data_IF_047778571088
#
_entry.id   IF_047778571088
#
_cell.length_a   1.000
_cell.length_b   1.000
_cell.length_c   1.000
_cell.angle_alpha   90.00
_cell.angle_beta   90.00
_cell.angle_gamma   90.00
#
_symmetry.space_group_name_H-M   'P 1'
#
loop_
_entity.id
_entity.type
_entity.pdbx_description
1 polymer ?
#
# COMPACT_ATOMS: atom_id res chain seq x y z
N UNK A 1 27.43 -28.21 37.32
CA UNK A 1 28.50 -27.27 36.67
C UNK A 1 27.64 -27.52 35.24
N UNK A 2 27.47 -26.71 35.02
CA UNK A 2 26.22 -26.42 33.61
C UNK A 2 27.48 -26.70 32.36
N UNK A 3 26.15 -27.27 31.21
CA UNK A 3 26.05 -27.20 30.28
C UNK A 3 25.92 -28.47 29.28
N UNK A 4 24.83 -28.81 29.00
CA UNK A 4 24.29 -29.32 27.73
C UNK A 4 24.49 -29.53 26.43
N UNK A 5 24.99 -30.47 25.71
CA UNK A 5 24.46 -30.46 24.09
C UNK A 5 23.76 -30.28 23.03
N UNK A 6 24.74 -29.49 21.88
CA UNK A 6 24.27 -28.57 21.21
C UNK A 6 23.79 -29.42 19.89
N UNK A 7 22.24 -29.27 20.31
CA UNK A 7 20.99 -30.13 19.46
C UNK A 7 21.15 -28.94 18.66
N UNK A 8 21.75 -28.49 16.90
CA UNK A 8 21.03 -28.15 16.36
C UNK A 8 19.99 -28.96 15.44
N UNK A 9 18.69 -28.12 16.40
CA UNK A 9 17.57 -27.87 15.77
C UNK A 9 17.46 -26.80 14.49
N UNK A 10 18.10 -27.64 13.32
CA UNK A 10 17.85 -27.29 12.40
C UNK A 10 15.88 -27.37 12.36
N UNK A 11 15.37 -26.06 12.72
CA UNK A 11 14.00 -25.63 12.63
C UNK A 11 13.66 -25.25 11.22
N UNK A 12 12.95 -26.40 10.46
CA UNK A 12 12.38 -26.11 9.44
C UNK A 12 11.54 -25.31 9.37
N UNK A 13 11.89 -23.97 8.67
CA UNK A 13 11.15 -22.75 8.00
C UNK A 13 10.13 -23.90 7.32
N UNK A 14 9.13 -24.25 7.90
CA UNK A 14 7.70 -24.83 7.21
C UNK A 14 8.07 -23.60 5.88
N UNK A 15 8.20 -23.95 4.97
CA UNK A 15 7.70 -23.13 4.11
C UNK A 15 5.89 -22.80 3.91
N UNK A 16 5.37 -21.61 4.34
CA UNK A 16 3.99 -21.42 4.76
C UNK A 16 3.76 -21.69 3.41
N UNK A 17 2.46 -22.17 3.00
CA UNK A 17 2.18 -22.24 1.40
C UNK A 17 2.12 -20.74 0.77
N UNK A 18 2.94 -20.89 -0.06
CA UNK A 18 3.31 -20.09 -0.79
C UNK A 18 1.67 -19.03 -1.31
N UNK A 19 1.88 -18.00 -1.13
CA UNK A 19 -0.06 -17.43 -0.76
C UNK A 19 -0.36 -17.57 -2.86
N UNK A 20 -1.61 -17.46 -2.53
CA UNK A 20 -1.89 -17.68 -3.93
C UNK A 20 -1.17 -16.69 -4.94
N UNK A 21 -1.25 -16.50 -6.36
CA UNK A 21 -0.32 -15.31 -7.04
C UNK A 21 -1.51 -14.31 -6.80
N UNK A 22 -2.54 -14.68 -6.94
CA UNK A 22 -3.77 -13.69 -6.68
C UNK A 22 -3.62 -12.89 -5.75
N UNK A 23 -3.75 -13.57 -4.36
CA UNK A 23 -3.44 -12.56 -3.31
C UNK A 23 -1.91 -11.43 -3.29
N UNK A 24 -0.83 -12.20 -3.53
CA UNK A 24 0.28 -11.11 -3.62
C UNK A 24 0.55 -10.09 -4.78
N UNK A 25 -0.27 -10.34 -5.56
CA UNK A 25 -0.43 -9.21 -6.44
C UNK A 25 -1.56 -7.90 -6.51
N UNK A 26 -2.35 -8.86 -5.50
CA UNK A 26 -3.42 -7.93 -4.47
C UNK A 26 -3.00 -7.02 -3.55
N UNK A 27 -2.38 -7.86 -3.26
CA UNK A 27 -1.58 -6.80 -1.92
C UNK A 27 -0.81 -6.23 -2.57
N UNK A 28 0.59 -6.53 -3.47
CA UNK A 28 1.31 -5.48 -4.04
C UNK A 28 0.26 -3.94 -4.19
N UNK A 29 -0.52 -4.39 -5.14
CA UNK A 29 -2.05 -3.21 -5.71
C UNK A 29 -2.42 -2.38 -4.38
N UNK A 30 -2.76 -3.43 -3.81
CA UNK A 30 -3.37 -2.70 -2.22
C UNK A 30 -2.35 -1.63 -1.65
N UNK A 31 -1.32 -2.36 -1.48
CA UNK A 31 0.32 -1.39 -1.27
C UNK A 31 0.57 0.13 -1.64
N UNK A 32 0.62 -0.44 -3.61
CA UNK A 32 0.79 0.81 -4.04
C UNK A 32 -0.22 1.70 -4.16
N UNK A 33 -1.65 1.36 -4.02
CA UNK A 33 -2.53 2.35 -3.72
C UNK A 33 -2.42 3.11 -2.26
N UNK A 34 -1.94 2.43 -1.43
CA UNK A 34 -2.17 2.73 -0.06
C UNK A 34 -0.78 4.18 -0.35
N UNK A 35 0.70 4.03 -0.94
CA UNK A 35 1.12 4.42 -1.01
C UNK A 35 0.75 5.71 -1.60
N UNK A 36 0.20 5.97 -2.94
CA UNK A 36 -0.15 7.06 -4.26
C UNK A 36 -1.34 7.98 -3.38
N UNK A 37 -2.13 7.20 -2.02
CA UNK A 37 -3.21 7.73 -0.85
C UNK A 37 -2.39 8.76 -0.08
N UNK A 38 -1.29 8.13 0.10
CA UNK A 38 -0.50 8.70 1.42
C UNK A 38 0.77 9.98 0.71
N UNK A 39 0.94 9.90 -0.42
CA UNK A 39 1.97 10.62 -1.03
C UNK A 39 0.75 11.87 -1.63
N UNK A 40 -0.67 12.15 -2.10
CA UNK A 40 -1.34 12.81 -2.07
C UNK A 40 -1.86 13.46 -1.19
N UNK A 41 -1.84 12.71 -0.06
CA UNK A 41 -2.27 13.36 1.36
C UNK A 41 -1.54 14.63 1.75
N UNK A 42 -0.22 13.81 2.25
CA UNK A 42 1.10 14.78 2.17
C UNK A 42 1.34 15.88 1.35
N UNK A 43 1.32 16.05 0.03
CA UNK A 43 0.97 17.33 -0.82
C UNK A 43 -0.28 18.03 -0.80
N UNK A 44 -1.23 17.81 -0.22
CA UNK A 44 -2.57 18.23 0.46
C UNK A 44 -1.87 19.21 1.83
N UNK A 45 -1.46 18.23 2.68
CA UNK A 45 -1.09 19.32 3.72
C UNK A 45 0.07 20.03 3.72
N UNK A 46 1.07 19.87 2.66
CA UNK A 46 1.77 20.70 2.05
C UNK A 46 0.97 22.65 1.45
N UNK A 47 0.38 21.87 0.38
CA UNK A 47 -0.83 23.13 0.13
C UNK A 47 -2.00 23.50 0.79
N UNK A 48 -1.99 23.19 2.22
CA UNK A 48 -3.45 24.07 2.73
C UNK A 48 -4.67 23.44 2.21
N UNK A 49 -4.95 22.18 1.50
CA UNK A 49 -6.46 22.09 1.42
C UNK A 49 -6.69 21.45 2.18
N UNK A 50 -7.76 21.35 3.36
CA UNK A 50 -8.09 20.18 4.31
C UNK A 50 -9.16 19.24 3.82
N UNK A 51 -10.10 19.72 2.91
CA UNK A 51 -10.99 19.21 2.56
C UNK A 51 -10.48 18.05 1.85
N UNK A 52 -10.13 17.94 0.60
CA UNK A 52 -8.90 17.37 -0.20
C UNK A 52 -8.35 16.03 0.54
N UNK A 53 -7.65 16.90 1.49
CA UNK A 53 -6.88 15.69 2.29
C UNK A 53 -7.76 15.02 3.22
N UNK A 54 -9.33 15.11 3.82
CA UNK A 54 -10.30 14.57 4.63
C UNK A 54 -10.68 13.48 3.56
N UNK A 55 -10.67 13.57 1.94
CA UNK A 55 -10.87 12.70 1.42
C UNK A 55 -9.93 11.32 1.22
N UNK A 56 -9.00 11.88 0.57
CA UNK A 56 -7.32 11.38 0.82
C UNK A 56 -6.95 10.25 1.90
N UNK A 57 -7.38 10.86 3.11
CA UNK A 57 -7.36 10.00 4.22
C UNK A 57 -8.35 9.00 4.82
N UNK A 58 -9.60 9.23 4.08
CA UNK A 58 -10.46 8.26 4.21
C UNK A 58 -10.04 6.98 3.14
N UNK A 59 -9.99 7.42 2.10
CA UNK A 59 -9.93 6.63 1.13
C UNK A 59 -8.72 5.46 1.25
N UNK A 60 -7.45 6.33 1.72
CA UNK A 60 -6.02 5.87 1.62
C UNK A 60 -6.50 4.46 2.99
N UNK A 61 -7.09 4.81 4.55
CA UNK A 61 -6.97 3.82 5.18
C UNK A 61 -8.29 2.76 4.77
N UNK A 62 -8.51 2.58 3.80
CA UNK A 62 -9.34 1.82 3.25
C UNK A 62 -8.16 1.01 2.64
N UNK A 63 -7.33 1.45 1.69
CA UNK A 63 -5.98 0.78 0.94
C UNK A 63 -5.42 0.20 2.49
N UNK A 64 -5.18 0.75 2.98
CA UNK A 64 -4.77 0.11 4.32
C UNK A 64 -5.09 -1.15 4.87
N UNK A 65 -6.14 -0.70 4.58
CA UNK A 65 -6.66 -2.17 5.75
C UNK A 65 -7.21 -3.54 5.00
N UNK A 66 -7.21 -3.02 3.61
CA UNK A 66 -7.30 -3.76 2.16
C UNK A 66 -5.78 -4.90 2.07
N UNK A 67 -5.25 -4.25 2.41
CA UNK A 67 -3.38 -4.19 2.40
C UNK A 67 -2.86 -5.26 3.57
N UNK A 68 -3.67 -4.54 4.74
CA UNK A 68 -3.75 -5.43 5.85
C UNK A 68 -4.03 -6.80 6.24
N UNK A 69 -5.48 -7.19 5.26
CA UNK A 69 -6.74 -8.55 5.41
C UNK A 69 -5.59 -9.50 4.15
N UNK A 70 -4.94 -8.85 3.26
CA UNK A 70 -4.00 -9.31 2.11
C UNK A 70 -3.33 -10.14 2.98
N UNK A 71 -2.73 -9.15 3.56
CA UNK A 71 -1.12 -9.06 3.97
C UNK A 71 -1.10 -11.08 5.38
N UNK A 72 -2.50 -10.64 5.93
CA UNK A 72 -2.40 -12.16 7.30
C UNK A 72 -1.84 -13.51 6.44
N UNK A 73 -2.79 -13.97 5.18
CA UNK A 73 -2.01 -15.04 4.72
C UNK A 73 -1.20 -15.08 4.12
N UNK A 74 -0.12 -13.89 3.92
CA UNK A 74 0.96 -13.73 3.73
C UNK A 74 2.37 -13.72 5.16
N UNK A 75 1.70 -14.17 6.29
CA UNK A 75 2.59 -14.21 7.51
C UNK A 75 3.15 -12.53 7.26
N UNK A 76 2.88 -11.34 7.26
CA UNK A 76 3.56 -10.06 6.68
C UNK A 76 3.43 -9.50 8.55
N UNK A 77 4.40 -8.81 9.00
CA UNK A 77 4.07 -8.07 10.36
C UNK A 77 3.51 -7.12 9.89
N UNK A 78 3.20 -6.25 11.40
CA UNK A 78 2.70 -4.77 11.28
C UNK A 78 4.02 -3.81 10.91
N UNK A 79 5.30 -4.19 11.30
CA UNK A 79 6.07 -3.48 11.12
C UNK A 79 6.84 -3.62 9.49
N UNK A 80 6.46 -4.63 8.63
CA UNK A 80 6.60 -4.69 7.80
C UNK A 80 5.72 -4.34 6.51
N UNK A 81 4.17 -4.09 6.99
CA UNK A 81 3.48 -3.06 6.28
C UNK A 81 3.50 -1.77 6.45
N UNK A 82 4.03 -1.47 7.73
CA UNK A 82 4.09 -0.08 7.73
C UNK A 82 5.66 0.48 7.03
N UNK A 83 6.56 -0.21 6.58
CA UNK A 83 7.82 0.25 5.89
C UNK A 83 7.38 -0.08 4.80
N UNK A 84 6.76 -1.33 3.99
CA UNK A 84 6.03 -1.41 2.49
C UNK A 84 5.13 0.06 2.48
N UNK A 85 4.42 0.58 3.11
CA UNK A 85 3.36 1.59 3.26
C UNK A 85 4.47 2.78 3.04
N UNK A 86 5.27 3.38 3.81
CA UNK A 86 6.95 3.98 3.42
C UNK A 86 7.16 4.13 2.45
N UNK A 87 7.32 2.96 1.72
CA UNK A 87 8.51 3.09 0.63
C UNK A 87 7.59 3.36 -0.42
N UNK A 88 6.25 2.27 -0.15
CA UNK A 88 5.45 3.04 -1.58
C UNK A 88 5.00 4.35 -1.52
N UNK A 89 4.75 4.98 -0.29
CA UNK A 89 4.58 6.53 -0.15
C UNK A 89 5.83 7.53 -0.82
N UNK A 90 6.85 6.98 -0.32
CA UNK A 90 8.38 7.29 -0.78
C UNK A 90 8.65 7.09 -2.36
N UNK A 91 8.31 6.19 -3.11
CA UNK A 91 8.31 6.26 -4.36
C UNK A 91 7.43 7.00 -4.98
N UNK A 92 5.85 7.07 -4.24
CA UNK A 92 5.14 8.06 -5.41
C UNK A 92 5.28 9.61 -5.24
N UNK A 93 5.75 10.16 -4.26
CA UNK A 93 6.68 11.39 -3.92
C UNK A 93 7.91 11.16 -4.57
N UNK A 94 8.66 10.69 -5.03
CA UNK A 94 10.07 11.21 -5.01
C UNK A 94 10.48 11.50 -6.44
N UNK A 95 9.43 11.44 -7.40
CA UNK A 95 9.90 12.49 -8.71
C UNK A 95 9.40 13.99 -8.46
N UNK A 96 8.66 13.81 -7.86
CA UNK A 96 7.90 15.54 -7.43
C UNK A 96 8.99 15.95 -6.12
N UNK A 97 9.45 15.70 -5.54
CA UNK A 97 10.28 15.85 -4.36
C UNK A 97 11.76 15.65 -4.60
N UNK A 98 12.27 15.19 -5.89
CA UNK A 98 13.55 14.71 -6.65
C UNK A 98 13.82 16.39 -7.29
N UNK A 99 12.92 16.54 -8.45
CA UNK A 99 12.57 17.40 -9.55
C UNK A 99 13.18 18.70 -9.35
N UNK A 100 14.36 19.08 -9.89
CA UNK A 100 14.65 20.72 -10.14
C UNK A 100 13.99 21.21 -11.17
N UNK A 101 13.18 21.23 -11.54
CA UNK A 101 12.69 22.06 -12.84
C UNK A 101 10.92 21.74 -12.55
N UNK A 102 10.09 22.92 -12.65
CA UNK A 102 9.07 22.85 -12.22
C UNK A 102 8.13 22.49 -13.33
N UNK A 103 8.61 21.80 -15.04
CA UNK A 103 7.55 21.62 -15.82
C UNK A 103 7.15 19.74 -15.32
N UNK A 104 9.04 19.67 -14.91
CA UNK A 104 8.80 17.97 -14.51
C UNK A 104 7.93 17.56 -13.20
N UNK A 105 8.21 18.75 -12.26
CA UNK A 105 7.51 18.80 -10.78
C UNK A 105 6.03 18.82 -11.23
N UNK A 106 5.60 19.57 -12.42
CA UNK A 106 4.15 19.23 -12.59
C UNK A 106 3.47 18.00 -13.22
N UNK A 107 4.49 17.57 -14.41
CA UNK A 107 4.09 16.01 -15.12
C UNK A 107 3.85 15.23 -13.72
N UNK A 108 5.17 15.28 -13.38
CA UNK A 108 4.73 14.25 -11.60
C UNK A 108 4.04 14.19 -10.91
N UNK A 109 3.31 15.84 -10.53
CA UNK A 109 2.16 15.78 -10.09
C UNK A 109 1.09 15.25 -10.70
N UNK A 110 1.10 15.55 -12.12
CA UNK A 110 -0.08 15.16 -12.95
C UNK A 110 -0.13 13.74 -13.27
N UNK A 111 1.02 12.88 -12.94
CA UNK A 111 0.82 11.48 -13.06
C UNK A 111 0.60 10.82 -12.02
N UNK A 112 0.59 11.51 -10.68
CA UNK A 112 0.35 11.09 -9.25
C UNK A 112 -1.52 11.06 -8.77
N UNK A 113 -2.00 12.09 -9.91
CA UNK A 113 -3.40 12.40 -9.69
C UNK A 113 -3.71 11.37 -10.92
N UNK A 114 -3.52 11.12 -11.79
CA UNK A 114 -4.00 10.30 -12.47
C UNK A 114 -4.04 8.41 -11.88
N UNK A 115 -2.91 8.40 -11.72
CA UNK A 115 -2.32 6.95 -10.41
C UNK A 115 -3.95 6.80 -9.20
N UNK A 116 -3.75 7.93 -8.61
CA UNK A 116 -4.65 8.85 -7.46
C UNK A 116 -5.93 8.19 -7.97
N UNK A 117 -6.58 8.94 -8.77
CA UNK A 117 -7.79 8.67 -9.70
C UNK A 117 -8.11 7.13 -10.23
N UNK A 118 -7.15 6.33 -10.78
CA UNK A 118 -7.39 4.51 -11.14
C UNK A 118 -7.39 4.04 -9.57
N UNK A 119 -7.11 4.18 -8.42
CA UNK A 119 -6.79 3.44 -7.19
C UNK A 119 -8.06 4.18 -6.73
N UNK A 120 -8.54 5.15 -6.81
CA UNK A 120 -10.05 5.16 -6.67
C UNK A 120 -11.07 4.77 -7.25
N UNK A 121 -11.12 4.52 -8.39
CA UNK A 121 -11.59 3.40 -8.48
C UNK A 121 -11.68 2.21 -8.34
N UNK A 122 -10.35 1.33 -8.35
CA UNK A 122 -9.86 0.20 -7.55
C UNK A 122 -10.13 0.01 -6.49
N UNK A 123 -10.74 1.44 -5.38
CA UNK A 123 -11.07 1.15 -4.50
C UNK A 123 -12.47 0.82 -4.42
N UNK A 124 -13.68 1.07 -5.17
CA UNK A 124 -14.71 1.52 -5.24
C UNK A 124 -15.15 -0.46 -6.20
N UNK A 125 -14.21 -1.03 -7.21
CA UNK A 125 -14.86 -2.09 -7.05
C UNK A 125 -14.57 -3.00 -6.12
N UNK A 126 -13.84 -2.85 -5.58
CA UNK A 126 -13.09 -3.91 -3.91
C UNK A 126 -14.64 -3.45 -3.07
N UNK A 127 -15.01 -2.55 -2.75
CA UNK A 127 -16.14 -2.25 -2.24
C UNK A 127 -17.38 -2.94 -3.00
N UNK A 128 -17.73 -2.80 -3.85
CA UNK A 128 -18.68 -3.42 -4.98
C UNK A 128 -18.58 -4.94 -4.06
N UNK A 129 -17.48 -5.34 -4.78
CA UNK A 129 -17.21 -7.03 -4.42
C UNK A 129 -17.58 -7.25 -2.93
N UNK A 130 -17.05 -6.57 -1.89
CA UNK A 130 -17.13 -6.42 -0.39
C UNK A 130 -18.68 -6.46 -0.12
N UNK A 131 -19.58 -5.68 -0.76
CA UNK A 131 -20.88 -5.41 -0.47
C UNK A 131 -22.06 -6.49 -0.98
N UNK A 132 -21.61 -7.45 -2.07
CA UNK A 132 -21.96 -8.09 -2.87
C UNK A 132 -22.85 -7.67 -4.08
N UNK A 133 -22.95 -6.13 -4.48
CA UNK A 133 -23.49 -5.93 -5.03
C UNK A 133 -22.27 -6.06 -6.41
N UNK A 134 -21.40 -6.38 -6.92
CA UNK A 134 -20.52 -7.02 -7.81
C UNK A 134 -20.75 -8.03 -8.30
N UNK A 135 -22.18 -7.76 -9.07
CA UNK A 135 -22.26 -8.75 -10.47
C UNK A 135 -21.39 -8.93 -11.43
N UNK A 136 -19.63 -9.30 -11.17
CA UNK A 136 -19.27 -9.90 -12.39
C UNK A 136 -20.31 -10.39 -13.09
N UNK A 137 -19.78 -10.58 -14.70
CA UNK A 137 -20.71 -11.19 -15.61
C UNK A 137 -20.97 -12.52 -15.76
#
# INVERSE_FOLDING_TARGET
MFAPLLAFALAAVQAAPAPPADTLESYESAMRCAGVMGAKSALFAFNREEEAKARVDRNGRGFVTVATRLAQPLGLTREQLAAAFTASTERALGPITRSRAQPETDAAVAQLNAEHDACILLARSWVAEASGTSSAP
#
